data_IF_372070587243
#
_entry.id   IF_372070587243
#
_cell.length_a   1.000
_cell.length_b   1.000
_cell.length_c   1.000
_cell.angle_alpha   90.00
_cell.angle_beta   90.00
_cell.angle_gamma   90.00
#
_symmetry.space_group_name_H-M   'P 1'
#
loop_
_entity.id
_entity.type
_entity.pdbx_description
1 polymer ?
#
# COMPACT_ATOMS: atom_id res chain seq x y z
N UNK A 1 6.59 -12.92 -10.28
CA UNK A 1 7.91 -12.81 -10.73
C UNK A 1 8.43 -12.95 -9.81
N UNK A 2 9.77 -13.61 -9.05
CA UNK A 2 10.28 -13.17 -7.98
C UNK A 2 11.90 -12.89 -8.19
N UNK A 3 13.05 -12.52 -7.79
CA UNK A 3 14.48 -12.47 -8.09
C UNK A 3 14.91 -13.87 -8.92
N UNK A 4 14.22 -14.69 -8.12
CA UNK A 4 14.63 -16.29 -8.46
C UNK A 4 14.81 -16.44 -10.34
N UNK A 5 13.58 -15.94 -10.64
CA UNK A 5 13.81 -16.28 -12.00
C UNK A 5 14.57 -15.26 -13.08
N UNK A 6 15.31 -14.36 -12.20
CA UNK A 6 15.72 -13.15 -13.09
C UNK A 6 16.98 -13.05 -13.57
N UNK A 7 17.22 -12.86 -14.97
CA UNK A 7 18.48 -13.35 -16.04
C UNK A 7 19.81 -12.30 -15.01
N UNK A 8 20.92 -13.34 -14.69
CA UNK A 8 22.03 -12.57 -14.24
C UNK A 8 22.65 -11.54 -15.12
N UNK A 9 22.99 -10.51 -14.37
CA UNK A 9 23.34 -9.12 -14.90
C UNK A 9 23.79 -8.11 -13.78
N UNK A 10 24.77 -7.34 -13.88
CA UNK A 10 25.98 -6.38 -13.28
C UNK A 10 24.65 -5.17 -12.49
N UNK A 11 23.57 -5.74 -12.28
CA UNK A 11 23.02 -4.59 -12.01
C UNK A 11 22.75 -5.17 -10.36
N UNK A 12 21.99 -4.48 -9.21
CA UNK A 12 21.95 -4.75 -7.94
C UNK A 12 20.91 -5.71 -7.66
N UNK A 13 20.47 -6.44 -7.23
CA UNK A 13 19.39 -7.42 -7.03
C UNK A 13 18.55 -6.93 -6.09
N UNK A 14 18.42 -5.95 -5.97
CA UNK A 14 17.12 -5.25 -5.38
C UNK A 14 16.30 -4.16 -6.35
N UNK A 15 17.04 -3.89 -7.42
CA UNK A 15 16.66 -3.13 -8.64
C UNK A 15 15.10 -3.64 -8.94
N UNK A 16 15.39 -4.40 -9.55
CA UNK A 16 14.87 -5.37 -9.86
C UNK A 16 13.22 -5.35 -9.61
N UNK A 17 13.09 -6.12 -8.08
CA UNK A 17 11.73 -5.69 -7.03
C UNK A 17 12.23 -4.08 -6.96
N UNK A 18 12.90 -2.98 -7.31
CA UNK A 18 12.28 -1.76 -7.37
C UNK A 18 11.25 -1.35 -8.13
N UNK A 19 11.57 -1.48 -9.56
CA UNK A 19 11.16 -1.48 -10.91
C UNK A 19 10.17 -2.57 -10.89
N UNK A 20 9.18 -3.55 -10.75
CA UNK A 20 8.49 -3.90 -10.00
C UNK A 20 7.60 -3.25 -8.81
N UNK A 21 7.83 -3.18 -8.04
CA UNK A 21 7.24 -2.06 -6.90
C UNK A 21 6.41 -0.65 -7.51
N UNK A 22 7.29 -0.66 -8.19
CA UNK A 22 7.04 0.95 -9.29
C UNK A 22 5.76 0.81 -10.09
N UNK A 23 5.36 -0.63 -10.69
CA UNK A 23 4.08 -1.01 -11.13
C UNK A 23 3.65 -1.38 -10.13
N UNK A 24 3.50 -1.36 -9.21
CA UNK A 24 2.46 -1.70 -8.52
C UNK A 24 1.24 -0.59 -7.62
N UNK A 25 0.06 -0.96 -7.80
CA UNK A 25 -0.80 0.36 -7.42
C UNK A 25 -0.80 0.44 -5.62
N UNK A 26 -0.65 -0.82 -5.27
CA UNK A 26 -0.60 -1.21 -3.73
C UNK A 26 0.46 -1.84 -2.96
N UNK A 27 0.79 -1.38 -1.94
CA UNK A 27 1.79 -1.84 -0.79
C UNK A 27 1.58 -2.38 0.31
N UNK A 28 1.81 -3.98 0.55
CA UNK A 28 1.58 -4.80 1.69
C UNK A 28 2.79 -4.97 1.60
N UNK A 29 3.15 -4.56 3.56
CA UNK A 29 3.93 -4.96 3.96
C UNK A 29 3.94 -5.70 5.10
N UNK A 30 4.83 -6.72 5.56
CA UNK A 30 4.44 -8.05 6.92
C UNK A 30 5.55 -7.90 7.46
N UNK A 31 6.01 -7.83 8.58
CA UNK A 31 7.15 -7.73 9.29
C UNK A 31 7.08 -8.83 10.51
N UNK A 32 8.37 -9.41 10.69
CA UNK A 32 7.93 -10.93 11.72
C UNK A 32 8.81 -10.27 12.54
N UNK A 33 10.16 -11.04 13.05
CA UNK A 33 11.16 -11.14 13.96
C UNK A 33 12.35 -10.73 13.10
N UNK A 34 12.43 -10.90 12.16
CA UNK A 34 13.40 -10.68 10.89
C UNK A 34 13.14 -8.76 10.20
N UNK A 35 14.24 -7.89 10.01
CA UNK A 35 14.04 -7.03 9.50
C UNK A 35 15.01 -7.14 8.13
N UNK A 36 15.64 -7.75 7.65
CA UNK A 36 16.08 -8.03 6.65
C UNK A 36 17.77 -7.64 6.37
N UNK A 37 18.20 -7.79 5.19
CA UNK A 37 19.96 -7.50 5.21
C UNK A 37 20.24 -6.26 4.34
N UNK A 38 21.01 -5.52 4.45
CA UNK A 38 21.29 -4.62 3.51
C UNK A 38 21.67 -4.74 2.21
N UNK A 39 20.50 -3.91 1.84
CA UNK A 39 20.84 -4.46 -0.31
C UNK A 39 21.51 -3.23 -0.48
N UNK A 40 21.80 -1.94 0.26
CA UNK A 40 22.36 -0.76 -0.69
C UNK A 40 23.08 0.39 0.11
N UNK A 41 23.57 1.37 0.06
CA UNK A 41 24.42 2.14 0.96
C UNK A 41 23.41 2.96 2.02
N UNK A 42 22.13 3.06 1.63
CA UNK A 42 21.26 4.06 2.47
C UNK A 42 20.51 3.57 2.77
N UNK A 43 20.07 2.40 2.82
CA UNK A 43 18.51 1.80 3.60
C UNK A 43 19.73 0.09 4.35
N UNK A 44 19.16 0.18 5.63
CA UNK A 44 19.45 -1.34 6.26
C UNK A 44 18.85 -2.19 6.03
N UNK A 45 17.80 -2.15 5.11
CA UNK A 45 17.11 -3.43 4.76
C UNK A 45 16.71 -2.74 3.11
N UNK A 46 16.14 -4.59 2.19
CA UNK A 46 15.61 -4.33 1.48
C UNK A 46 13.89 -3.58 1.62
N UNK A 47 13.27 -4.07 2.45
CA UNK A 47 12.06 -3.85 3.06
C UNK A 47 12.22 -2.05 3.65
N UNK A 48 13.32 -1.88 3.76
CA UNK A 48 13.13 -0.22 4.63
C UNK A 48 12.97 0.75 3.17
N UNK A 49 14.07 0.76 2.37
CA UNK A 49 14.09 0.78 0.90
C UNK A 49 12.83 0.66 0.04
N UNK A 50 12.05 -0.77 0.12
CA UNK A 50 10.60 -0.69 -0.70
C UNK A 50 9.53 0.18 0.22
N UNK A 51 9.45 -0.17 1.50
CA UNK A 51 8.55 1.11 1.77
C UNK A 51 8.81 2.84 2.14
N UNK A 52 10.02 3.18 1.86
CA UNK A 52 10.42 4.27 1.58
C UNK A 52 9.79 4.85 0.02
N UNK A 53 10.14 4.06 -1.08
CA UNK A 53 9.74 4.10 -1.97
C UNK A 53 8.73 4.00 -2.34
N UNK A 54 7.94 3.17 -1.68
CA UNK A 54 6.16 2.96 -2.02
C UNK A 54 5.66 4.37 -1.36
N UNK A 55 5.98 5.11 0.03
CA UNK A 55 5.63 6.44 0.40
C UNK A 55 6.12 7.29 -0.40
N UNK A 56 7.06 7.59 -1.14
CA UNK A 56 6.87 8.61 -1.63
C UNK A 56 6.33 8.40 -3.16
N UNK A 57 5.89 7.64 -3.28
CA UNK A 57 5.00 7.04 -4.85
C UNK A 57 4.05 7.31 -4.35
N UNK A 58 3.06 7.13 -2.81
CA UNK A 58 2.05 7.73 -2.67
C UNK A 58 1.87 9.04 -2.44
N UNK A 59 2.87 9.83 -1.80
CA UNK A 59 2.71 11.66 -1.47
C UNK A 59 3.08 12.34 -3.48
N UNK A 60 3.48 11.15 -4.51
CA UNK A 60 3.51 11.85 -5.25
C UNK A 60 2.45 11.40 -6.25
N UNK A 61 1.05 10.68 -5.98
CA UNK A 61 -0.30 10.13 -6.47
C UNK A 61 0.31 9.27 -7.59
N UNK A 62 1.66 8.15 -7.42
CA UNK A 62 2.10 7.14 -8.22
C UNK A 62 1.59 5.83 -7.85
N UNK A 63 1.55 5.53 -6.40
CA UNK A 63 0.80 4.41 -5.72
C UNK A 63 -0.52 5.11 -4.87
N UNK A 64 -1.53 4.24 -5.18
CA UNK A 64 -2.92 4.15 -4.53
C UNK A 64 -3.15 4.35 -2.85
N UNK A 65 -2.00 3.24 -2.28
CA UNK A 65 -2.30 2.91 -1.16
C UNK A 65 -1.39 2.46 -0.14
N UNK A 66 -0.97 2.18 1.14
CA UNK A 66 -0.42 1.03 1.51
C UNK A 66 -0.78 0.57 2.99
N UNK A 67 -0.51 -0.84 3.31
CA UNK A 67 -0.65 -1.42 4.97
C UNK A 67 0.53 -2.02 5.19
N UNK A 68 0.76 -1.96 6.64
CA UNK A 68 1.66 -2.83 7.06
C UNK A 68 1.15 -3.66 8.11
N UNK A 69 1.73 -4.66 8.85
CA UNK A 69 1.22 -5.37 9.07
C UNK A 69 2.31 -5.87 10.33
N UNK A 70 2.31 -6.25 11.35
CA UNK A 70 3.34 -6.40 12.73
C UNK A 70 3.18 -7.98 13.11
N UNK A 71 3.55 -9.25 13.13
CA UNK A 71 3.69 -10.25 13.97
C UNK A 71 4.17 -9.69 15.50
N UNK A 72 2.65 -10.04 16.43
CA UNK A 72 3.19 -10.08 17.74
C UNK A 72 4.49 -11.28 17.86
N UNK A 73 5.87 -10.67 18.62
CA UNK A 73 6.17 -11.46 18.81
C UNK A 73 6.68 -11.32 20.88
N UNK A 74 6.34 -12.20 20.98
CA UNK A 74 7.14 -12.16 23.00
C UNK A 74 8.42 -11.66 23.03
N UNK A 75 8.77 -10.99 24.04
CA UNK A 75 10.15 -11.09 23.92
C UNK A 75 10.29 -11.40 25.75
N UNK A 76 10.62 -11.93 26.21
CA UNK A 76 10.76 -12.87 27.50
C UNK A 76 11.27 -11.20 28.40
N UNK A 77 10.51 -11.13 29.47
CA UNK A 77 11.03 -10.14 30.33
C UNK A 77 12.48 -9.43 30.62
N UNK A 78 13.28 -11.03 30.63
CA UNK A 78 14.46 -11.05 31.05
C UNK A 78 15.39 -10.62 29.79
N UNK A 79 14.40 -10.64 28.80
CA UNK A 79 15.85 -10.49 27.56
C UNK A 79 15.72 -9.57 26.89
N UNK A 80 16.68 -9.00 25.62
CA UNK A 80 16.64 -8.44 24.82
C UNK A 80 15.96 -8.95 23.55
N UNK A 81 15.29 -8.37 22.81
CA UNK A 81 14.74 -8.82 21.00
C UNK A 81 16.31 -8.53 20.27
N UNK A 82 16.84 -9.84 19.30
CA UNK A 82 17.34 -9.95 18.57
C UNK A 82 17.46 -8.55 17.59
N UNK A 83 18.48 -8.84 16.67
CA UNK A 83 18.73 -7.69 16.12
C UNK A 83 17.77 -6.81 15.32
N UNK A 84 17.24 -8.15 15.08
CA UNK A 84 15.80 -8.33 13.70
C UNK A 84 14.96 -7.68 13.77
N UNK A 85 14.16 -8.03 15.34
CA UNK A 85 13.10 -7.76 15.62
C UNK A 85 13.11 -6.40 16.15
N UNK A 86 14.89 -6.29 17.37
CA UNK A 86 14.59 -4.69 17.37
C UNK A 86 14.80 -3.84 16.66
N UNK A 87 15.11 -4.11 15.21
CA UNK A 87 14.34 -2.93 14.12
C UNK A 87 13.48 -2.77 14.12
N UNK A 88 12.37 -3.81 13.70
CA UNK A 88 11.08 -4.71 13.41
C UNK A 88 10.70 -3.13 14.46
N UNK A 89 10.44 -3.43 15.86
CA UNK A 89 10.10 -2.79 16.88
C UNK A 89 10.91 -1.06 16.54
N UNK A 90 11.40 -0.65 16.81
CA UNK A 90 11.98 0.44 16.14
C UNK A 90 11.00 1.12 14.97
N UNK A 91 11.34 0.39 13.96
CA UNK A 91 10.26 0.87 12.95
C UNK A 91 8.62 1.31 12.98
N UNK A 92 8.02 -0.20 13.76
CA UNK A 92 6.87 0.01 14.38
C UNK A 92 6.55 1.33 15.02
N UNK A 93 7.52 1.61 16.06
CA UNK A 93 7.68 2.66 16.58
C UNK A 93 7.47 4.17 15.92
N UNK A 94 8.65 4.18 14.75
CA UNK A 94 8.50 5.21 14.07
C UNK A 94 6.98 5.47 13.28
N UNK A 95 6.37 3.89 12.54
CA UNK A 95 5.10 4.45 12.06
C UNK A 95 4.04 4.70 13.23
N UNK A 96 4.02 4.40 14.34
CA UNK A 96 3.27 5.45 15.43
C UNK A 96 3.38 7.05 15.69
N UNK A 97 4.94 7.49 15.76
CA UNK A 97 5.15 8.90 16.04
C UNK A 97 5.00 9.33 14.55
N UNK A 98 5.25 8.72 13.54
CA UNK A 98 4.88 9.50 12.58
C UNK A 98 3.31 9.56 11.93
N UNK A 99 2.16 9.07 12.82
CA UNK A 99 0.52 8.77 12.34
C UNK A 99 0.38 9.40 10.96
N UNK A 100 1.13 8.61 10.26
CA UNK A 100 0.43 8.88 8.55
C UNK A 100 0.28 7.60 8.00
N UNK A 101 0.41 6.30 8.81
CA UNK A 101 0.14 5.15 7.61
C UNK A 101 -0.55 4.25 8.97
N UNK A 102 -1.57 3.44 8.28
CA UNK A 102 -2.14 2.84 8.60
C UNK A 102 -1.37 1.48 8.77
N UNK A 103 -1.16 1.07 10.21
CA UNK A 103 -0.84 -0.63 10.67
C UNK A 103 -1.45 -1.31 11.49
N UNK A 104 -1.41 -2.99 11.10
CA UNK A 104 -2.35 -3.43 12.49
C UNK A 104 -1.37 -4.57 12.58
N UNK A 105 -1.32 -4.68 14.07
CA UNK A 105 -0.36 -6.02 14.75
C UNK A 105 -1.50 -7.42 14.33
N UNK A 106 -0.51 -8.31 14.28
CA UNK A 106 -1.22 -9.62 14.44
C UNK A 106 -0.46 -10.91 14.96
N UNK A 107 -1.43 -11.52 15.80
CA UNK A 107 -0.71 -12.55 17.00
C UNK A 107 -0.48 -14.04 16.21
N UNK A 108 -1.29 -14.32 15.20
CA UNK A 108 -1.20 -15.73 15.00
C UNK A 108 -1.88 -15.43 13.22
N UNK A 109 -2.01 -17.14 12.51
CA UNK A 109 -2.45 -16.93 10.96
C UNK A 109 -4.11 -16.59 10.99
N UNK A 110 -4.70 -17.01 11.91
CA UNK A 110 -6.10 -16.86 12.15
C UNK A 110 -6.44 -14.68 12.24
N UNK A 111 -5.85 -14.13 12.89
CA UNK A 111 -5.47 -12.81 12.86
C UNK A 111 -5.24 -12.41 11.71
N UNK A 112 -4.04 -12.38 11.68
CA UNK A 112 -3.41 -12.36 10.06
C UNK A 112 -4.60 -12.08 8.79
N UNK A 113 -4.67 -13.72 8.06
CA UNK A 113 -5.79 -13.66 7.34
C UNK A 113 -7.40 -13.15 7.53
N UNK A 114 -7.67 -13.01 8.61
CA UNK A 114 -8.78 -11.78 9.09
C UNK A 114 -8.71 -10.40 8.47
N UNK A 115 -7.62 -9.55 9.43
CA UNK A 115 -7.19 -8.67 9.16
C UNK A 115 -6.30 -8.11 7.66
N UNK A 116 -5.80 -8.81 6.52
CA UNK A 116 -5.83 -8.69 5.43
C UNK A 116 -6.77 -8.88 4.14
N UNK A 117 -7.79 -9.95 4.94
CA UNK A 117 -8.84 -10.05 4.30
C UNK A 117 -9.48 -8.80 4.16
N UNK A 118 -9.83 -7.66 5.62
CA UNK A 118 -10.99 -6.57 5.16
C UNK A 118 -9.91 -5.39 4.34
N UNK A 119 -8.56 -5.63 3.86
CA UNK A 119 -7.80 -4.61 3.20
C UNK A 119 -8.14 -4.90 2.26
N UNK A 120 -8.09 -6.63 1.52
CA UNK A 120 -8.07 -6.96 0.10
C UNK A 120 -9.51 -6.66 0.01
N UNK A 121 -10.97 -6.61 0.94
CA UNK A 121 -12.05 -5.98 0.29
C UNK A 121 -12.08 -4.50 0.30
N UNK A 122 -11.49 -3.75 1.03
CA UNK A 122 -11.67 -2.20 0.85
C UNK A 122 -10.89 -2.26 -0.72
N UNK A 123 -9.91 -2.59 -0.71
CA UNK A 123 -9.07 -2.13 -1.97
C UNK A 123 -10.00 -2.94 -3.33
N UNK A 124 -10.75 -4.49 -3.08
CA UNK A 124 -11.67 -4.56 -3.84
C UNK A 124 -12.85 -3.57 -3.90
N UNK A 125 -13.57 -2.95 -3.37
CA UNK A 125 -14.66 -2.18 -3.39
C UNK A 125 -14.14 -1.07 -3.97
N UNK A 126 -12.94 -0.39 -3.57
CA UNK A 126 -12.65 0.76 -4.40
C UNK A 126 -12.35 1.05 -5.85
N UNK A 127 -11.26 -0.57 -5.93
CA UNK A 127 -11.50 -0.67 -7.40
C UNK A 127 -12.38 -0.84 -8.39
N UNK A 128 -13.67 -1.67 -8.37
CA UNK A 128 -14.58 -2.12 -8.68
C UNK A 128 -15.56 -0.82 -8.92
N UNK A 129 -15.88 0.02 -7.77
CA UNK A 129 -16.94 1.56 -8.05
C UNK A 129 -16.39 2.46 -8.73
N UNK A 130 -15.24 2.41 -9.26
CA UNK A 130 -15.11 3.39 -10.60
C UNK A 130 -15.36 2.88 -12.04
N UNK A 131 -15.41 1.30 -12.03
CA UNK A 131 -16.57 0.93 -13.25
C UNK A 131 -17.95 0.75 -12.72
N UNK A 132 -18.72 1.86 -11.79
CA UNK A 132 -20.38 1.81 -12.00
C UNK A 132 -20.88 3.41 -12.11
N UNK A 133 -19.50 4.05 -12.90
CA UNK A 133 -20.63 5.34 -13.08
C UNK A 133 -20.20 6.06 -14.24
N UNK A 134 -20.71 4.69 -15.71
CA UNK A 134 -21.16 5.27 -16.75
C UNK A 134 -22.60 5.25 -16.85
N UNK A 135 -23.65 6.46 -16.41
CA UNK A 135 -24.71 6.47 -16.65
C UNK A 135 -25.32 6.92 -17.56
N UNK A 136 -25.86 5.72 -18.62
CA UNK A 136 -26.34 6.49 -20.23
C UNK A 136 -27.39 7.10 -20.51
N UNK A 137 -28.19 7.66 -18.78
CA UNK A 137 -29.11 8.68 -19.19
C UNK A 137 -28.99 9.92 -18.84
N UNK A 138 -28.25 10.74 -19.58
CA UNK A 138 -27.64 12.24 -19.69
C UNK A 138 -27.96 12.68 -21.02
N UNK A 139 -28.92 12.26 -21.87
CA UNK A 139 -29.65 12.58 -23.00
C UNK A 139 -31.05 12.70 -23.24
N UNK A 140 -31.39 14.29 -22.50
CA UNK A 140 -32.27 14.98 -22.66
C UNK A 140 -32.07 16.26 -23.20
N UNK A 141 -32.48 16.94 -24.47
CA UNK A 141 -31.98 17.92 -25.06
C UNK A 141 -33.34 18.88 -23.83
N UNK A 142 -32.82 19.86 -23.29
CA UNK A 142 -33.20 20.77 -22.47
C UNK A 142 -33.74 21.68 -23.63
N UNK A 143 -35.22 22.06 -23.21
CA UNK A 143 -36.05 22.93 -23.69
C UNK A 143 -36.12 24.14 -25.23
N UNK A 144 -37.19 23.90 -26.03
CA UNK A 144 -37.35 24.97 -26.93
C UNK A 144 -37.65 26.21 -26.64
N UNK A 145 -37.37 27.24 -26.67
CA UNK A 145 -37.58 28.90 -26.49
C UNK A 145 -39.10 28.88 -26.65
N UNK A 146 -40.25 29.12 -25.71
CA UNK A 146 -41.16 29.54 -25.32
C UNK A 146 -41.66 30.94 -26.74
N UNK A 147 -42.11 30.98 -27.75
CA UNK A 147 -43.29 31.66 -28.38
C UNK A 147 -44.27 32.42 -27.89
N UNK A 148 -44.21 33.71 -26.84
CA UNK A 148 -45.57 33.80 -26.51
C UNK A 148 -46.53 34.31 -27.99
N UNK A 149 -47.38 34.29 -27.95
CA UNK A 149 -48.47 34.87 -29.14
C UNK A 149 -48.75 36.06 -28.72
N UNK A 150 -48.25 37.21 -29.63
CA UNK A 150 -48.73 38.72 -30.02
C UNK A 150 -50.75 38.41 -29.93
N UNK A 151 -51.14 39.12 -29.08
CA UNK A 151 -52.57 39.23 -28.95
C UNK A 151 -52.52 41.22 -29.65
N UNK A 152 -53.34 40.77 -30.97
CA UNK A 152 -53.32 42.17 -31.43
C UNK A 152 -54.86 42.28 -31.50
N UNK A 153 -55.68 43.63 -30.33
CA UNK A 153 -56.88 43.91 -30.12
C UNK A 153 -56.84 44.70 -29.02
#
# INVERSE_FOLDING_TARGET
MGWEDAVPGYVRAQSKINDDLDKCDYFIGVLCDNWGSKTGPDYSSGFEEEYFRSKARIENGLMKDMAIYFKMVEVPPNMKPGEGLGKVLKFRQKCIDENKIFFKDFSDHQVFRDTIRDKLEEIGWRETEIFTVEDPQSSQPKDAPSIQPLILG
#
